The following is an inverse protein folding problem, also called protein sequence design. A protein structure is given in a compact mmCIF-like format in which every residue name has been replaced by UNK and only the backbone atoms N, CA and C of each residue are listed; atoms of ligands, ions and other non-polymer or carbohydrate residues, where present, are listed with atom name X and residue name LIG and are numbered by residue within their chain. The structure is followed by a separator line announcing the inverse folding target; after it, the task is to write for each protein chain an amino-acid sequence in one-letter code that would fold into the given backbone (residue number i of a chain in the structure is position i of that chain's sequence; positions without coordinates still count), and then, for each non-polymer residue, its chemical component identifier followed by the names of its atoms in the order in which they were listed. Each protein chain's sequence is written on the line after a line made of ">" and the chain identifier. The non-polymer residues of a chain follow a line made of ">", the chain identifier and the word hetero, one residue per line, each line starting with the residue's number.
data_IF_093044184284
#
_entry.id   IF_093044184284
#
_cell.length_a   1.000
_cell.length_b   1.000
_cell.length_c   1.000
_cell.angle_alpha   90.00
_cell.angle_beta   90.00
_cell.angle_gamma   90.00
#
_symmetry.space_group_name_H-M   'P 1'
#
loop_
_entity.id
_entity.type
_entity.pdbx_description
1 polymer ?
#
# COMPACT_ATOMS: atom_id res chain seq x y z
N UNK A 1 11.83 3.54 -14.45
CA UNK A 1 10.88 2.79 -14.33
C UNK A 1 10.02 1.56 -13.74
N UNK A 2 9.36 1.27 -13.47
CA UNK A 2 8.67 0.91 -12.44
C UNK A 2 8.40 -0.40 -13.11
N UNK A 3 8.73 -1.81 -12.86
CA UNK A 3 8.20 -3.00 -13.76
C UNK A 3 8.42 -3.96 -12.91
N UNK A 4 6.98 -4.84 -13.07
CA UNK A 4 6.78 -6.01 -12.60
C UNK A 4 7.34 -7.53 -13.17
N UNK A 5 7.80 -8.40 -12.94
CA UNK A 5 8.21 -9.92 -13.72
C UNK A 5 7.32 -10.86 -13.15
N UNK A 6 6.90 -11.71 -13.15
CA UNK A 6 6.21 -12.84 -12.78
C UNK A 6 5.03 -12.19 -11.66
N UNK A 7 4.84 -13.28 -10.84
CA UNK A 7 3.85 -12.98 -10.03
C UNK A 7 3.43 -11.98 -9.29
N UNK A 8 2.76 -10.77 -8.69
CA UNK A 8 2.01 -9.60 -8.61
C UNK A 8 1.66 -10.07 -7.39
N UNK A 9 2.06 -9.78 -5.81
CA UNK A 9 1.46 -9.90 -4.40
C UNK A 9 0.97 -8.31 -4.48
N UNK A 10 -0.73 -8.16 -4.00
CA UNK A 10 -1.04 -6.82 -3.37
C UNK A 10 -1.22 -7.06 -2.13
N UNK A 11 -0.79 -6.38 -0.98
CA UNK A 11 -1.10 -6.38 0.43
C UNK A 11 -2.19 -5.00 1.02
N UNK A 12 -2.77 -5.16 1.01
CA UNK A 12 -3.84 -3.96 1.09
C UNK A 12 -3.67 -3.44 2.91
N UNK A 13 -3.68 -2.72 3.35
CA UNK A 13 -3.64 -2.41 4.93
C UNK A 13 -4.82 -1.91 5.33
N UNK A 14 -5.93 -2.46 5.53
CA UNK A 14 -7.39 -2.69 5.96
C UNK A 14 -7.50 -1.45 7.21
N UNK A 15 -6.43 -0.85 7.94
CA UNK A 15 -6.39 0.27 8.87
C UNK A 15 -6.40 1.63 7.67
N UNK A 16 -7.17 2.59 8.06
CA UNK A 16 -6.40 3.96 7.28
C UNK A 16 -5.20 4.74 8.32
N UNK A 17 -4.11 4.76 7.41
CA UNK A 17 -3.36 5.71 7.75
C UNK A 17 -2.73 7.07 7.62
N UNK A 18 -2.33 7.62 8.23
CA UNK A 18 -1.47 9.01 7.85
C UNK A 18 -1.10 9.46 6.77
N UNK A 19 -1.43 10.05 5.89
CA UNK A 19 -1.12 9.91 4.29
C UNK A 19 0.46 11.23 4.43
N UNK A 20 0.34 11.75 5.44
CA UNK A 20 1.69 12.26 5.23
C UNK A 20 3.09 11.77 5.51
N UNK A 21 2.85 10.47 5.69
CA UNK A 21 3.44 9.29 6.20
C UNK A 21 4.41 9.01 4.71
N UNK A 22 5.95 9.25 4.25
CA UNK A 22 6.89 9.00 3.23
C UNK A 22 7.21 7.56 3.14
N UNK A 23 8.69 7.07 2.66
CA UNK A 23 9.46 6.33 2.52
C UNK A 23 9.51 5.29 3.97
N UNK A 24 9.74 6.09 5.43
CA UNK A 24 10.30 5.18 6.33
C UNK A 24 8.87 5.12 7.07
N UNK A 25 7.98 6.01 6.82
CA UNK A 25 6.37 5.84 7.73
C UNK A 25 5.97 4.63 7.35
N UNK A 26 5.92 4.56 5.97
CA UNK A 26 4.85 3.39 5.26
C UNK A 26 5.71 2.25 5.44
N UNK A 27 7.44 1.70 4.72
CA UNK A 27 7.96 0.94 5.73
C UNK A 27 8.15 -0.02 7.04
N UNK A 28 8.14 1.03 8.01
CA UNK A 28 7.54 0.55 9.58
C UNK A 28 6.07 0.33 9.01
N UNK A 29 4.90 0.35 9.27
CA UNK A 29 3.47 0.14 8.52
C UNK A 29 3.60 -1.46 8.55
N UNK A 30 5.00 -1.59 7.34
CA UNK A 30 4.91 -2.61 6.88
C UNK A 30 5.45 -3.94 7.55
N UNK A 31 6.16 -3.76 7.82
CA UNK A 31 7.06 -4.23 9.09
C UNK A 31 6.42 -4.48 10.14
N UNK A 32 6.35 -3.52 10.71
CA UNK A 32 5.51 -3.88 12.06
C UNK A 32 4.03 -4.08 12.13
N UNK A 33 3.00 -4.04 11.68
CA UNK A 33 1.80 -3.80 11.23
C UNK A 33 1.05 -4.90 10.42
N UNK A 34 1.78 -4.71 9.27
CA UNK A 34 1.47 -6.11 8.61
C UNK A 34 2.57 -7.28 8.68
N UNK A 35 3.36 -7.17 8.96
CA UNK A 35 4.16 -7.75 9.18
C UNK A 35 5.01 -8.53 7.95
N UNK A 36 5.39 -7.58 7.35
CA UNK A 36 5.43 -8.06 5.77
C UNK A 36 6.96 -7.52 5.32
N UNK A 37 7.87 -7.88 4.61
CA UNK A 37 9.19 -6.69 4.12
C UNK A 37 8.32 -6.58 2.86
N UNK A 38 8.90 -5.10 2.13
CA UNK A 38 9.26 -5.28 1.37
C UNK A 38 9.94 -5.84 0.15
N UNK A 39 9.75 -6.61 -1.01
CA UNK A 39 10.67 -7.36 -1.87
C UNK A 39 9.63 -7.19 -3.19
N UNK A 40 10.47 -7.67 -4.18
CA UNK A 40 10.28 -7.04 -5.41
C UNK A 40 8.81 -8.26 -5.63
N UNK A 41 8.37 -7.77 -6.73
CA UNK A 41 6.51 -8.24 -6.75
C UNK A 41 5.45 -8.17 -5.84
N UNK A 42 6.11 -7.34 -4.45
CA UNK A 42 4.50 -7.05 -3.53
C UNK A 42 4.81 -5.26 -3.64
N UNK A 43 2.99 -5.10 -4.03
CA UNK A 43 2.85 -4.18 -3.78
C UNK A 43 1.57 -3.76 -2.37
N UNK A 44 2.56 -2.68 -1.71
CA UNK A 44 1.73 -2.17 -0.32
C UNK A 44 0.77 -1.15 -0.21
N UNK A 45 0.02 -0.90 -0.52
CA UNK A 45 -1.22 -0.27 -0.49
C UNK A 45 -2.16 0.60 0.65
N UNK A 46 -2.10 1.79 1.35
CA UNK A 46 -2.90 2.35 2.10
C UNK A 46 -3.40 3.72 1.97
N UNK A 47 -4.85 3.93 2.53
CA UNK A 47 -5.33 4.53 2.18
C UNK A 47 -5.86 5.68 3.97
N UNK A 48 -6.08 6.65 3.10
CA UNK A 48 -6.69 7.33 4.42
C UNK A 48 -8.28 7.13 5.06
N UNK A 49 -8.52 7.80 6.01
CA UNK A 49 -9.69 7.64 6.94
C UNK A 49 -10.84 7.41 5.68
N UNK A 50 -10.95 9.08 4.72
CA UNK A 50 -11.99 9.21 3.88
C UNK A 50 -11.91 8.39 2.67
N UNK A 51 -11.16 7.40 2.46
CA UNK A 51 -10.54 7.34 1.49
C UNK A 51 -10.74 7.51 -0.17
N UNK A 52 -10.23 8.55 0.56
CA UNK A 52 -10.43 9.63 -1.16
C UNK A 52 -8.68 9.61 -1.72
N UNK A 53 -7.65 9.36 -0.95
CA UNK A 53 -5.93 9.06 -1.38
C UNK A 53 -5.78 7.24 -1.10
N UNK A 54 -4.32 7.82 -1.93
CA UNK A 54 -3.57 6.74 -1.61
C UNK A 54 -2.29 6.48 -1.90
N UNK A 55 -1.57 5.71 -1.51
CA UNK A 55 -0.35 5.59 -1.44
C UNK A 55 0.07 3.94 -1.52
N UNK A 56 0.92 3.52 -2.45
CA UNK A 56 1.36 2.19 -3.00
C UNK A 56 3.03 2.69 -3.05
N UNK A 57 3.17 1.55 -1.58
CA UNK A 57 4.36 1.35 -1.65
C UNK A 57 4.98 0.14 -2.55
N UNK A 58 6.51 0.00 -2.89
CA UNK A 58 7.32 -1.66 -3.59
C UNK A 58 8.40 -0.82 -3.78
N UNK A 59 9.41 -2.16 -3.57
CA UNK A 59 10.89 -2.24 -3.86
C UNK A 59 10.78 -3.05 -5.40
N UNK A 60 11.98 -2.19 -5.93
CA UNK A 60 12.24 -2.30 -7.86
C UNK A 60 13.19 -3.33 -7.38
N UNK A 61 13.91 -3.49 -6.62
CA UNK A 61 14.83 -4.59 -6.46
C UNK A 61 16.66 -3.26 -6.44
N UNK A 62 16.10 -1.83 -6.38
CA UNK A 62 17.22 -1.03 -6.10
C UNK A 62 16.94 -0.24 -5.35
N UNK A 63 15.49 -0.12 -5.15
CA UNK A 63 14.92 1.29 -3.88
C UNK A 63 13.53 1.14 -4.04
N UNK A 64 13.03 1.89 -3.11
CA UNK A 64 11.31 2.06 -3.18
C UNK A 64 10.93 3.27 -3.45
N UNK A 65 9.41 2.72 -4.11
CA UNK A 65 8.84 3.78 -4.82
C UNK A 65 7.37 4.18 -3.95
N UNK A 66 7.35 5.49 -3.72
CA UNK A 66 5.78 5.59 -3.35
C UNK A 66 5.06 6.10 -4.08
N UNK A 67 4.25 5.58 -4.67
CA UNK A 67 3.30 6.05 -5.49
C UNK A 67 1.65 7.00 -4.65
N UNK A 68 1.55 8.23 -5.27
CA UNK A 68 0.36 8.83 -4.32
C UNK A 68 -0.72 9.33 -5.31
N UNK A 69 -1.96 8.90 -5.48
CA UNK A 69 -3.00 9.34 -6.02
C UNK A 69 -3.57 9.75 -5.32
N UNK A 70 -4.34 11.26 -5.28
CA UNK A 70 -6.15 11.65 -4.73
C UNK A 70 -6.85 11.81 -6.07
N UNK A 71 -8.10 11.26 -5.29
CA UNK A 71 -9.22 11.58 -6.17
C UNK A 71 -9.83 12.78 -5.92
N UNK A 72 -10.47 12.84 -7.20
CA UNK A 72 -11.27 14.74 -7.21
C UNK A 72 -12.79 14.49 -7.37
N UNK A 73 -12.81 13.24 -7.13
CA UNK A 73 -14.42 13.05 -6.76
C UNK A 73 -14.80 11.26 -6.05
N UNK A 74 -15.33 11.44 -5.22
CA UNK A 74 -15.60 9.73 -5.04
C UNK A 74 -14.98 9.09 -4.21
N UNK A 75 -15.24 7.81 -3.98
CA UNK A 75 -13.94 7.12 -2.85
C UNK A 75 -13.20 5.95 -3.59
N UNK A 76 -12.69 5.63 -2.75
CA UNK A 76 -12.28 3.81 -3.35
C UNK A 76 -13.10 2.65 -2.58
N UNK A 77 -13.16 1.93 -3.02
CA UNK A 77 -13.80 1.08 -2.80
C UNK A 77 -12.65 -0.05 -1.83
N UNK A 78 -12.59 -0.04 -0.72
CA UNK A 78 -11.98 -0.98 0.70
C UNK A 78 -12.13 -2.32 1.12
N UNK A 79 -11.42 -2.70 1.14
CA UNK A 79 -11.53 -4.39 1.60
C UNK A 79 -12.06 -4.07 3.37
N UNK A 80 -12.78 -5.06 3.86
CA UNK A 80 -13.20 -4.94 4.88
C UNK A 80 -12.47 -6.38 5.75
N UNK A 81 -12.21 -5.71 7.04
CA UNK A 81 -11.63 -6.78 8.15
C UNK A 81 -12.56 -8.06 8.74
N UNK A 82 -13.09 -8.02 8.27
CA UNK A 82 -14.50 -9.04 8.56
C UNK A 82 -14.06 -10.82 7.91
N UNK A 83 -12.72 -11.10 7.68
CA UNK A 83 -12.29 -12.30 7.26
C UNK A 83 -10.71 -11.77 7.43
N UNK A 84 -10.34 -11.08 7.77
CA UNK A 84 -8.60 -10.47 7.93
C UNK A 84 -7.99 -10.32 6.86
N UNK A 85 -8.40 -10.67 5.62
CA UNK A 85 -7.13 -10.53 4.68
C UNK A 85 -7.83 -10.03 3.27
N UNK A 86 -7.66 -9.37 2.77
CA UNK A 86 -8.09 -8.77 1.21
C UNK A 86 -7.41 -9.29 0.14
N UNK A 87 -7.00 -9.52 -0.97
CA UNK A 87 -6.86 -9.27 -2.29
C UNK A 87 -7.12 -9.11 -3.28
N UNK A 88 -6.61 -8.45 -3.97
CA UNK A 88 -6.62 -8.12 -5.50
C UNK A 88 -5.95 -7.90 -6.38
#
# INVERSE_FOLDING_TARGET
>A
MLSFAGSLKVFVALEACDMRKGFNGLHGLITEKLREDPRPGALFVFTNRRRTRLKILCWDGTGLWVLTKRLEEGTFSWPRDEIGRAHV
#
